data_IF_232307378037
#
_entry.id   IF_232307378037
#
_cell.length_a   1.000
_cell.length_b   1.000
_cell.length_c   1.000
_cell.angle_alpha   90.00
_cell.angle_beta   90.00
_cell.angle_gamma   90.00
#
_symmetry.space_group_name_H-M   'P 1'
#
loop_
_entity.id
_entity.type
_entity.pdbx_description
1 polymer ?
#
# COMPACT_ATOMS: atom_id res chain seq x y z
N UNK A 1 -21.03 -3.58 -23.82
CA UNK A 1 -20.65 -3.73 -22.75
C UNK A 1 -19.59 -2.81 -21.85
N UNK A 2 -20.47 -2.28 -21.05
CA UNK A 2 -19.43 -1.16 -20.35
C UNK A 2 -18.64 -1.44 -19.00
N UNK A 3 -17.60 -1.29 -18.76
CA UNK A 3 -17.02 -1.89 -17.59
C UNK A 3 -16.91 -0.65 -16.97
N UNK A 4 -17.47 -0.30 -15.66
CA UNK A 4 -16.86 1.13 -14.82
C UNK A 4 -15.38 0.57 -13.98
N UNK A 5 -15.04 -0.14 -13.99
CA UNK A 5 -13.59 -0.67 -14.21
C UNK A 5 -12.48 -0.43 -14.59
N UNK A 6 -11.44 0.28 -14.06
CA UNK A 6 -10.57 0.15 -15.11
C UNK A 6 -9.23 -0.80 -14.79
N UNK A 7 -9.02 -2.04 -15.94
CA UNK A 7 -8.68 -3.46 -16.34
C UNK A 7 -7.10 -2.54 -16.11
N UNK A 8 -6.54 -1.30 -16.91
CA UNK A 8 -5.38 -0.90 -16.93
C UNK A 8 -4.24 -1.15 -15.72
N UNK A 9 -3.33 -2.10 -15.26
CA UNK A 9 -2.51 -1.61 -14.67
C UNK A 9 -1.65 -0.16 -15.03
N UNK A 10 -2.66 0.80 -13.96
CA UNK A 10 -1.60 1.80 -14.05
C UNK A 10 -1.13 1.91 -12.27
N UNK A 11 -0.08 3.03 -12.14
CA UNK A 11 0.53 3.33 -10.81
C UNK A 11 0.42 3.61 -10.17
N UNK A 12 -0.03 3.04 -8.81
CA UNK A 12 -0.52 3.07 -7.50
C UNK A 12 0.17 3.69 -6.50
N UNK A 13 -0.04 4.64 -5.71
CA UNK A 13 0.72 5.28 -4.45
C UNK A 13 -0.25 5.08 -3.23
N UNK A 14 0.18 3.96 -2.03
CA UNK A 14 -0.05 4.15 -1.22
C UNK A 14 0.54 4.36 0.39
N UNK A 15 -0.23 5.26 0.73
CA UNK A 15 0.66 5.81 2.13
C UNK A 15 -0.12 5.10 3.56
N UNK A 16 0.69 4.42 3.99
CA UNK A 16 0.50 3.47 5.04
C UNK A 16 1.03 4.15 6.14
N UNK A 17 0.44 3.70 7.24
CA UNK A 17 1.07 4.78 8.81
C UNK A 17 0.82 3.03 9.79
N UNK A 18 1.88 2.49 10.07
CA UNK A 18 2.42 1.58 10.60
C UNK A 18 2.98 1.95 11.99
N UNK A 19 3.04 0.82 12.81
CA UNK A 19 3.61 0.36 14.26
C UNK A 19 5.23 0.43 13.53
N UNK A 20 5.80 1.88 14.46
CA UNK A 20 7.17 1.66 14.11
C UNK A 20 8.36 0.35 15.12
N UNK A 21 8.04 -0.84 14.68
CA UNK A 21 9.07 -2.10 15.32
C UNK A 21 9.46 -2.57 14.10
N UNK A 22 10.41 -3.86 14.95
CA UNK A 22 11.53 -4.45 13.77
C UNK A 22 10.51 -5.64 12.90
N UNK A 23 10.73 -5.64 11.82
CA UNK A 23 9.77 -6.50 10.58
C UNK A 23 8.27 -6.14 10.53
N UNK A 24 8.16 -4.86 10.35
CA UNK A 24 7.03 -4.44 10.18
C UNK A 24 6.78 -4.39 8.53
N UNK A 25 8.06 -3.58 8.33
CA UNK A 25 8.58 -3.49 6.86
C UNK A 25 8.47 -4.36 6.09
N UNK A 26 8.86 -5.68 6.23
CA UNK A 26 9.18 -7.08 5.92
C UNK A 26 7.62 -7.72 5.97
N UNK A 27 6.79 -7.58 6.51
CA UNK A 27 5.73 -8.16 6.87
C UNK A 27 4.71 -7.33 5.58
N UNK A 28 4.61 -5.72 5.57
CA UNK A 28 4.05 -4.84 4.53
C UNK A 28 4.57 -5.72 3.08
N UNK A 29 6.37 -5.68 3.02
CA UNK A 29 6.46 -6.37 1.79
C UNK A 29 6.11 -7.31 1.10
N UNK A 30 5.79 -8.34 2.02
CA UNK A 30 5.79 -9.77 1.87
C UNK A 30 4.01 -9.81 1.59
N UNK A 31 3.25 -8.98 1.87
CA UNK A 31 1.57 -8.96 1.60
C UNK A 31 1.96 -8.86 -0.01
N UNK A 32 2.51 -7.55 -0.23
CA UNK A 32 2.73 -7.30 -1.89
C UNK A 32 3.17 -8.65 -2.82
N UNK A 33 3.99 -9.34 -2.64
CA UNK A 33 4.66 -10.04 -3.12
C UNK A 33 3.95 -11.50 -3.35
N UNK A 34 2.81 -11.39 -1.97
CA UNK A 34 1.89 -13.21 -2.23
C UNK A 34 0.75 -12.76 -3.15
N UNK A 35 0.75 -11.30 -3.31
CA UNK A 35 -0.41 -11.01 -3.96
C UNK A 35 0.11 -11.06 -5.80
N UNK A 36 1.52 -10.95 -5.64
CA UNK A 36 1.99 -11.23 -7.25
C UNK A 36 2.75 -9.81 -7.79
N UNK A 37 2.34 -8.67 -6.65
CA UNK A 37 2.87 -7.32 -6.37
C UNK A 37 4.48 -7.37 -6.86
N UNK A 38 5.24 -6.51 -7.54
CA UNK A 38 6.73 -6.23 -7.07
C UNK A 38 6.45 -5.20 -6.63
N UNK A 39 7.07 -4.77 -5.73
CA UNK A 39 7.13 -3.62 -5.44
C UNK A 39 7.93 -2.19 -6.29
N UNK A 40 7.14 -1.15 -6.90
CA UNK A 40 8.20 -0.59 -7.70
C UNK A 40 8.80 0.34 -7.02
N UNK A 41 8.45 0.58 -6.02
CA UNK A 41 9.02 2.21 -5.03
C UNK A 41 8.70 2.12 -3.47
N UNK A 42 9.18 1.69 -2.42
CA UNK A 42 9.25 1.50 -1.13
C UNK A 42 10.52 2.68 -0.19
N UNK A 43 9.32 3.67 0.09
CA UNK A 43 10.08 4.51 1.22
C UNK A 43 9.20 4.27 2.63
N UNK A 44 10.48 4.54 3.50
CA UNK A 44 9.58 5.25 4.77
C UNK A 44 10.47 6.29 5.17
N UNK A 45 9.66 6.89 6.43
CA UNK A 45 9.91 7.91 7.17
C UNK A 45 9.31 8.00 8.53
N UNK A 46 9.88 8.84 9.46
CA UNK A 46 9.24 9.56 10.85
C UNK A 46 8.46 10.21 10.48
N UNK A 47 7.28 10.01 11.41
CA UNK A 47 6.39 11.00 11.41
C UNK A 47 6.16 11.99 13.04
N UNK A 48 5.48 12.59 13.49
CA UNK A 48 5.67 13.42 14.61
C UNK A 48 5.18 12.61 15.45
N UNK A 49 4.56 10.94 15.82
CA UNK A 49 4.59 10.27 16.55
C UNK A 49 5.80 9.44 16.51
N UNK A 50 6.81 9.11 17.34
CA UNK A 50 7.95 8.03 17.12
C UNK A 50 7.61 6.76 17.50
N UNK A 51 6.02 6.27 17.93
CA UNK A 51 6.00 4.92 17.82
C UNK A 51 4.80 4.27 16.36
N UNK A 52 4.91 5.41 15.41
CA UNK A 52 4.60 5.66 13.98
C UNK A 52 5.56 5.48 12.33
N UNK A 53 5.34 4.63 11.72
CA UNK A 53 6.06 5.41 10.59
C UNK A 53 5.75 4.78 9.39
N UNK A 54 5.72 6.13 8.60
CA UNK A 54 4.86 6.20 7.74
C UNK A 54 5.51 5.60 6.29
N UNK A 55 4.99 4.53 5.48
CA UNK A 55 5.37 3.71 4.39
C UNK A 55 4.87 4.52 3.16
N UNK A 56 5.30 4.48 2.35
CA UNK A 56 5.26 5.14 0.79
C UNK A 56 5.05 4.06 0.25
N UNK A 57 4.24 3.41 -0.80
CA UNK A 57 4.68 2.12 -1.52
C UNK A 57 3.92 2.24 -3.14
N UNK A 58 4.90 2.18 -3.56
CA UNK A 58 4.28 2.57 -5.34
C UNK A 58 3.97 1.41 -6.55
N UNK A 59 3.43 1.09 -6.60
CA UNK A 59 3.08 -0.72 -7.63
C UNK A 59 2.16 -0.31 -8.46
N UNK A 60 2.47 -0.97 -9.57
CA UNK A 60 1.46 -1.29 -11.04
C UNK A 60 0.07 -1.84 -10.25
N UNK A 61 -1.18 -1.65 -10.74
CA UNK A 61 -2.01 -2.56 -10.78
C UNK A 61 -3.75 -1.87 -10.99
N UNK A 62 -4.55 -2.97 -11.55
CA UNK A 62 -5.72 -2.36 -11.88
C UNK A 62 -6.40 -1.81 -10.62
N UNK A 63 -8.12 -1.69 -10.89
CA UNK A 63 -8.51 -1.28 -10.15
C UNK A 63 -8.48 -2.14 -8.93
N UNK A 64 -9.32 -3.21 -9.62
CA UNK A 64 -9.59 -4.39 -8.63
C UNK A 64 -8.71 -4.83 -7.29
N UNK A 65 -7.51 -4.69 -8.01
CA UNK A 65 -6.24 -5.62 -6.98
C UNK A 65 -6.18 -4.34 -6.76
N UNK A 66 -5.93 -2.68 -6.80
CA UNK A 66 -5.21 -2.13 -6.22
C UNK A 66 -6.40 -1.81 -4.82
N UNK A 67 -7.61 -2.11 -4.90
CA UNK A 67 -8.88 -1.67 -4.06
C UNK A 67 -8.40 -3.50 -2.53
N UNK A 68 -7.88 -4.26 -3.34
CA UNK A 68 -8.13 -5.65 -2.76
C UNK A 68 -6.85 -5.29 -1.77
N UNK A 69 -6.01 -4.81 -2.23
CA UNK A 69 -4.32 -4.76 -1.62
C UNK A 69 -4.50 -3.30 -0.41
N UNK A 70 -5.58 -2.18 -0.85
CA UNK A 70 -5.68 -1.48 0.27
C UNK A 70 -6.59 -1.99 1.37
N UNK A 71 -7.59 -3.22 1.05
CA UNK A 71 -8.46 -3.50 2.10
C UNK A 71 -8.00 -4.61 2.89
N UNK A 72 -6.88 -5.38 2.13
CA UNK A 72 -5.61 -6.33 3.26
C UNK A 72 -4.72 -5.20 4.21
N UNK A 73 -4.09 -4.46 3.54
CA UNK A 73 -3.55 -3.47 4.37
C UNK A 73 -3.99 -3.55 5.48
N UNK A 74 -5.67 -2.63 5.36
CA UNK A 74 -6.54 -1.91 6.70
C UNK A 74 -6.61 -2.83 7.23
N UNK A 75 -6.25 -4.60 7.36
CA UNK A 75 -6.54 -5.77 8.12
C UNK A 75 -5.29 -5.89 8.83
N UNK A 76 -4.40 -5.98 8.16
CA UNK A 76 -3.33 -6.12 9.20
C UNK A 76 -3.11 -5.53 10.60
N UNK A 77 -2.76 -6.28 11.45
CA UNK A 77 -2.59 -5.78 12.72
C UNK A 77 -1.72 -4.48 12.86
N UNK A 78 -0.20 -4.26 12.50
CA UNK A 78 0.85 -3.47 12.59
C UNK A 78 0.25 -1.97 12.08
N UNK A 79 -0.64 -2.52 10.91
CA UNK A 79 -1.09 -1.10 10.40
C UNK A 79 -1.94 -0.44 10.82
N UNK A 80 -2.02 1.07 11.44
CA UNK A 80 -2.68 1.82 11.57
C UNK A 80 -3.65 2.48 10.76
N UNK A 81 -3.23 2.66 9.75
CA UNK A 81 -3.95 3.06 8.55
C UNK A 81 -3.51 2.96 7.41
N UNK A 82 -4.66 2.51 6.18
CA UNK A 82 -3.23 2.83 4.96
C UNK A 82 -4.53 3.22 4.21
N UNK A 83 -4.04 4.32 3.22
CA UNK A 83 -4.72 5.14 1.75
C UNK A 83 -4.09 5.14 1.03
N UNK A 84 -5.03 4.82 -0.67
CA UNK A 84 -4.40 4.98 -1.50
C UNK A 84 -4.58 6.17 -2.24
N UNK A 85 -3.20 6.77 -2.95
CA UNK A 85 -3.39 8.91 -2.84
C UNK A 85 -3.65 8.50 -4.46
N UNK A 86 -4.69 9.71 -4.29
CA UNK A 86 -4.95 10.32 -5.88
C UNK A 86 -4.14 10.27 -6.70
N UNK A 87 -4.11 9.63 -8.63
CA UNK A 87 -3.01 10.66 -8.51
C UNK A 87 -2.99 11.75 -8.94
N UNK A 88 -1.55 12.23 -9.70
CA UNK A 88 -1.40 13.53 -9.64
C UNK A 88 -2.00 14.23 -11.13
N UNK A 89 -2.92 15.05 -11.20
CA UNK A 89 -3.21 15.49 -12.51
C UNK A 89 -2.73 16.84 -13.19
#
# INVERSE_FOLDING_TARGET
MNTTQNTEKIRRTFSVLVENRPGVLSIISRLFSRNGFNIDSFCSGPTTDPNLTRITIEVYADDNHANLLLAQLNKMVPVYSAKMMEPAK
#
